data_IF_370382143648
#
_entry.id   IF_370382143648
#
_cell.length_a   1.000
_cell.length_b   1.000
_cell.length_c   1.000
_cell.angle_alpha   90.00
_cell.angle_beta   90.00
_cell.angle_gamma   90.00
#
_symmetry.space_group_name_H-M   'P 1'
#
loop_
_entity.id
_entity.type
_entity.pdbx_description
1 polymer ?
#
# COMPACT_ATOMS: atom_id res chain seq x y z
N UNK A 1 -9.89 17.44 -10.16
CA UNK A 1 -10.60 17.62 -9.01
C UNK A 1 -9.31 15.36 -8.67
N UNK A 2 -8.70 15.60 -7.59
CA UNK A 2 -8.14 14.14 -6.63
C UNK A 2 -9.27 13.04 -6.43
N UNK A 3 -8.85 12.13 -7.01
CA UNK A 3 -9.64 10.78 -6.88
C UNK A 3 -9.66 10.12 -5.55
N UNK A 4 -9.92 10.53 -4.41
CA UNK A 4 -10.04 9.47 -3.33
C UNK A 4 -10.00 8.45 -3.49
N UNK A 5 -8.95 7.61 -3.55
CA UNK A 5 -9.18 6.46 -3.90
C UNK A 5 -9.13 5.18 -2.78
N UNK A 6 -10.31 5.02 -2.25
CA UNK A 6 -10.62 4.16 -1.74
C UNK A 6 -9.75 3.01 -1.49
N UNK A 7 -8.51 2.31 -0.78
CA UNK A 7 -7.65 1.59 -0.68
C UNK A 7 -8.79 0.16 -0.12
N UNK A 8 -8.76 -0.90 -1.03
CA UNK A 8 -9.61 -2.13 -0.51
C UNK A 8 -8.25 -3.70 -0.46
N UNK A 9 -9.43 -4.82 0.50
CA UNK A 9 -8.62 -5.88 0.51
C UNK A 9 -7.90 -6.64 -0.38
N UNK A 10 -6.43 -6.74 -0.74
CA UNK A 10 -5.82 -7.54 -2.02
C UNK A 10 -5.19 -5.79 -2.42
N UNK A 11 -5.15 -4.80 -2.25
CA UNK A 11 -4.42 -3.74 -2.68
C UNK A 11 -2.76 -4.17 -1.97
N UNK A 12 -1.89 -3.66 -2.99
CA UNK A 12 -0.27 -3.69 -2.27
C UNK A 12 -0.13 -2.30 -2.24
N UNK A 13 0.66 -2.48 -0.91
CA UNK A 13 0.70 -0.91 -0.25
C UNK A 13 2.29 -1.14 0.35
N UNK A 14 2.92 -0.05 0.39
CA UNK A 14 4.08 0.03 1.26
C UNK A 14 4.00 0.76 2.28
N UNK A 15 4.81 0.81 2.96
CA UNK A 15 4.81 0.95 4.00
C UNK A 15 5.95 2.73 4.32
N UNK A 16 5.12 3.93 4.54
CA UNK A 16 6.07 4.44 4.82
C UNK A 16 6.05 5.45 5.78
N UNK A 17 5.16 5.09 7.11
CA UNK A 17 4.85 5.62 7.91
C UNK A 17 6.15 5.71 9.23
N UNK A 18 6.53 6.58 9.60
CA UNK A 18 7.47 6.85 10.96
C UNK A 18 7.35 6.13 12.28
N UNK A 19 6.01 5.66 11.92
CA UNK A 19 5.29 4.82 13.57
C UNK A 19 5.57 3.78 13.76
N UNK A 20 6.51 2.85 12.68
CA UNK A 20 7.19 1.53 12.82
C UNK A 20 8.17 1.33 12.04
N UNK A 21 9.50 2.05 12.09
CA UNK A 21 10.61 2.30 11.28
C UNK A 21 10.96 0.89 10.93
N UNK A 22 10.62 -0.43 11.60
CA UNK A 22 11.33 -1.54 11.47
C UNK A 22 10.54 -2.34 9.65
N UNK A 23 9.10 -1.26 9.75
CA UNK A 23 8.39 -2.13 8.37
C UNK A 23 8.53 -1.00 7.15
N UNK A 24 9.52 0.28 7.70
CA UNK A 24 9.71 0.96 6.48
C UNK A 24 10.23 0.52 5.43
N UNK A 25 9.47 0.89 4.31
CA UNK A 25 9.85 0.51 2.98
C UNK A 25 9.17 -0.83 2.82
N UNK A 26 8.71 -1.74 3.20
CA UNK A 26 7.96 -2.86 3.56
C UNK A 26 6.78 -3.22 2.48
N UNK A 27 6.97 -3.85 1.49
CA UNK A 27 5.38 -4.04 0.67
C UNK A 27 4.86 -5.42 1.43
N UNK A 28 3.85 -5.44 1.29
CA UNK A 28 2.76 -5.84 1.85
C UNK A 28 0.81 -5.94 1.27
N UNK A 29 0.05 -6.79 1.28
CA UNK A 29 -0.97 -6.55 0.62
C UNK A 29 -2.30 -6.54 2.21
N UNK A 30 -3.22 -5.41 1.88
CA UNK A 30 -4.25 -5.08 2.36
C UNK A 30 -4.84 -6.42 2.84
N UNK A 31 -5.42 -6.77 4.17
CA UNK A 31 -6.10 -8.18 4.25
C UNK A 31 -7.54 -7.44 5.17
N UNK A 32 -7.66 -6.53 5.29
CA UNK A 32 -8.44 -6.20 6.45
C UNK A 32 -8.70 -4.48 6.30
N UNK A 33 -9.86 -4.14 5.91
CA UNK A 33 -10.31 -2.66 6.01
C UNK A 33 -11.69 -2.49 6.77
N UNK A 34 -11.23 -2.09 7.92
CA UNK A 34 -12.19 -1.15 9.13
C UNK A 34 -12.53 -0.16 8.59
N UNK A 35 -14.34 -0.03 8.95
CA UNK A 35 -14.95 1.36 8.95
C UNK A 35 -13.99 2.74 9.02
N UNK A 36 -14.16 3.32 8.66
CA UNK A 36 -13.76 4.77 8.73
C UNK A 36 -13.89 5.60 9.99
N UNK A 37 -13.21 5.96 10.71
CA UNK A 37 -13.61 6.26 12.50
C UNK A 37 -12.68 5.35 13.34
N UNK A 38 -12.24 4.25 13.33
CA UNK A 38 -10.90 3.25 13.90
C UNK A 38 -9.67 3.87 13.71
N UNK A 39 -9.01 4.37 14.49
CA UNK A 39 -7.85 4.42 14.86
C UNK A 39 -6.30 4.16 13.95
N UNK A 40 -7.19 2.86 13.29
CA UNK A 40 -6.60 1.90 12.66
C UNK A 40 -7.68 0.98 11.59
N UNK A 41 -7.62 1.94 10.28
CA UNK A 41 -8.50 1.72 9.25
C UNK A 41 -8.08 0.54 8.92
N UNK A 42 -6.50 -0.23 8.17
CA UNK A 42 -5.98 -0.93 7.29
C UNK A 42 -5.54 -1.98 7.77
N UNK A 43 -5.63 -3.05 7.91
CA UNK A 43 -4.56 -4.11 8.56
C UNK A 43 -3.69 -4.59 6.95
N UNK A 44 -2.63 -4.59 7.05
CA UNK A 44 -1.16 -4.59 5.59
C UNK A 44 -0.91 -6.55 6.55
N UNK A 45 -0.65 -7.45 5.67
CA UNK A 45 0.07 -8.60 6.02
C UNK A 45 1.68 -8.26 4.60
N UNK A 46 2.66 -8.41 5.31
CA UNK A 46 3.16 -7.99 5.06
C UNK A 46 4.15 -9.62 4.23
N UNK A 47 5.45 -9.22 3.47
CA UNK A 47 5.13 -10.60 3.03
C UNK A 47 6.45 -11.29 3.72
N UNK A 48 6.86 -11.12 4.65
CA UNK A 48 7.54 -11.88 6.20
C UNK A 48 6.19 -12.51 6.93
N UNK A 49 4.94 -12.38 6.24
CA UNK A 49 4.38 -13.13 7.28
C UNK A 49 3.69 -12.53 8.41
N UNK A 50 4.19 -11.06 9.01
CA UNK A 50 3.95 -10.26 9.79
C UNK A 50 2.71 -9.65 9.28
N UNK A 51 1.84 -8.88 10.13
CA UNK A 51 0.46 -8.08 10.27
C UNK A 51 0.81 -7.17 10.90
N UNK A 52 0.04 -6.10 10.69
CA UNK A 52 0.51 -4.37 11.04
C UNK A 52 -0.60 -3.38 10.60
N UNK A 53 -1.55 -2.69 11.63
CA UNK A 53 -2.42 -1.87 11.55
C UNK A 53 -1.50 -0.99 11.13
N UNK A 54 -1.99 -0.09 10.23
CA UNK A 54 -1.86 1.23 9.28
C UNK A 54 -2.88 2.00 9.22
N UNK A 55 -2.10 3.67 9.20
CA UNK A 55 -3.23 4.56 8.80
C UNK A 55 -3.60 4.50 7.24
N UNK A 56 -4.15 5.38 6.66
CA UNK A 56 -3.74 5.66 5.35
C UNK A 56 -2.44 6.77 5.03
N UNK A 57 -2.41 8.00 5.46
CA UNK A 57 -1.04 8.29 5.27
C UNK A 57 0.47 7.65 6.00
N UNK A 58 0.19 6.63 6.21
CA UNK A 58 1.55 5.64 6.66
C UNK A 58 1.75 4.79 5.64
N UNK A 59 1.15 4.47 4.54
CA UNK A 59 1.15 3.47 3.20
C UNK A 59 0.67 3.87 2.11
N UNK A 60 1.58 3.66 1.24
CA UNK A 60 1.51 3.80 -0.25
C UNK A 60 0.96 3.27 -1.29
N UNK A 61 -0.30 2.76 -1.70
CA UNK A 61 -0.61 1.84 -2.93
C UNK A 61 1.17 2.32 -3.72
N UNK A 62 1.12 0.55 -4.08
CA UNK A 62 2.12 -0.02 -4.78
C UNK A 62 1.20 -0.28 -6.27
N UNK A 63 1.00 1.10 -6.86
CA UNK A 63 0.48 0.61 -8.43
C UNK A 63 1.88 -0.49 -8.95
N UNK A 64 0.93 -1.61 -10.13
CA UNK A 64 2.31 -2.28 -10.73
C UNK A 64 2.70 -1.33 -11.82
N UNK A 65 4.13 -0.87 -11.79
CA UNK A 65 4.49 -0.19 -12.77
C UNK A 65 4.13 -0.96 -13.77
N UNK A 66 2.89 -1.29 -14.70
CA UNK A 66 2.99 -1.92 -16.04
C UNK A 66 2.97 -0.71 -17.17
N UNK A 67 3.92 0.32 -17.45
CA UNK A 67 3.65 1.30 -17.82
C UNK A 67 5.36 1.83 -18.36
N UNK A 68 5.89 0.70 -18.10
CA UNK A 68 6.93 1.12 -19.18
C UNK A 68 6.81 0.40 -20.40
N UNK A 69 5.91 1.37 -21.04
CA UNK A 69 6.28 0.66 -22.70
C UNK A 69 6.72 1.77 -23.30
N UNK A 70 7.91 -0.12 -23.79
CA UNK A 70 8.82 -0.23 -24.65
C UNK A 70 8.23 0.88 -25.62
N UNK A 71 8.71 1.89 -25.87
CA UNK A 71 8.96 2.53 -27.39
C UNK A 71 9.96 2.06 -28.13
N UNK A 72 10.09 0.70 -28.91
CA UNK A 72 11.00 0.13 -29.39
C UNK A 72 10.58 0.89 -30.60
N UNK A 73 11.13 1.35 -31.25
CA UNK A 73 11.56 1.52 -32.93
C UNK A 73 12.89 1.41 -32.77
N UNK A 74 13.33 0.64 -33.68
CA UNK A 74 14.62 0.42 -34.54
C UNK A 74 14.60 0.97 -35.47
N UNK A 75 15.09 1.91 -36.17
CA UNK A 75 15.54 1.92 -37.21
C UNK A 75 17.54 3.01 -37.53
#
# INVERSE_FOLDING_TARGET
MISNTELKVGDKVKYIGASCPKYKDYVGSIIEVKEPGRKFPYMVCFENGSWYPVLRPEIERVHKTGEQLMFSFMK
#
